data_IF_565468428715
#
_entry.id   IF_565468428715
#
_cell.length_a   1.000
_cell.length_b   1.000
_cell.length_c   1.000
_cell.angle_alpha   90.00
_cell.angle_beta   90.00
_cell.angle_gamma   90.00
#
_symmetry.space_group_name_H-M   'P 1'
#
loop_
_entity.id
_entity.type
_entity.pdbx_description
1 polymer ?
#
# COMPACT_ATOMS: atom_id res chain seq x y z
N UNK A 1 8.37 3.20 0.82
CA UNK A 1 6.91 3.34 1.40
C UNK A 1 6.06 2.05 0.52
N UNK A 2 5.34 1.06 1.21
CA UNK A 2 4.48 -0.29 0.56
C UNK A 2 2.88 0.23 1.67
N UNK A 3 1.87 -0.07 0.95
CA UNK A 3 0.54 -0.17 1.13
C UNK A 3 0.37 -1.90 1.24
N UNK A 4 -0.50 -2.04 2.09
CA UNK A 4 -1.05 -3.36 1.75
C UNK A 4 -2.05 -3.36 1.01
N UNK A 5 -2.32 -4.42 -0.11
CA UNK A 5 -3.46 -4.77 -1.16
C UNK A 5 -4.09 -6.63 -0.97
N UNK A 6 -5.25 -6.59 -0.84
CA UNK A 6 -5.98 -7.78 -0.89
C UNK A 6 -6.19 -7.97 -2.43
N UNK A 7 -5.34 -9.15 -2.81
CA UNK A 7 -5.78 -9.62 -4.32
C UNK A 7 -6.57 -10.92 -4.16
N UNK A 8 -7.84 -10.76 -4.86
CA UNK A 8 -8.68 -12.07 -5.36
C UNK A 8 -8.87 -11.71 -7.08
N UNK A 9 -10.14 -12.78 -6.94
CA UNK A 9 -10.18 -12.96 -8.23
C UNK A 9 -12.47 -12.96 -8.54
N UNK A 10 -12.58 -11.91 -8.91
CA UNK A 10 -14.11 -11.84 -9.03
C UNK A 10 -14.78 -11.95 -10.73
N UNK A 11 -15.06 -13.21 -10.72
CA UNK A 11 -15.78 -13.32 -12.31
C UNK A 11 -14.02 -13.74 -13.17
N UNK A 12 -14.16 -13.06 -14.04
CA UNK A 12 -12.88 -12.99 -15.01
C UNK A 12 -12.00 -11.52 -14.69
N UNK A 13 -12.35 -11.01 -13.96
CA UNK A 13 -11.46 -9.56 -13.23
C UNK A 13 -10.84 -9.97 -12.16
N UNK A 14 -9.26 -9.65 -11.85
CA UNK A 14 -7.98 -9.71 -10.53
C UNK A 14 -8.65 -8.12 -9.71
N UNK A 15 -9.22 -8.07 -8.62
CA UNK A 15 -8.72 -6.87 -7.92
C UNK A 15 -8.07 -6.53 -7.42
N UNK A 16 -7.90 -5.60 -6.72
CA UNK A 16 -6.64 -5.24 -5.73
C UNK A 16 -7.36 -3.84 -4.76
N UNK A 17 -7.43 -4.17 -3.71
CA UNK A 17 -8.92 -3.40 -2.71
C UNK A 17 -7.46 -3.29 -1.52
N UNK A 18 -7.45 -1.82 -1.19
CA UNK A 18 -6.65 -1.43 -0.28
C UNK A 18 -7.22 -1.27 0.97
N UNK A 19 -6.73 -2.08 2.37
CA UNK A 19 -7.89 -2.27 3.69
C UNK A 19 -7.14 -0.73 4.48
N UNK A 20 -6.06 -0.37 3.70
CA UNK A 20 -5.76 1.00 4.59
C UNK A 20 -6.32 2.29 4.18
N UNK A 21 -6.95 2.14 3.00
CA UNK A 21 -7.38 3.19 2.18
C UNK A 21 -9.06 3.32 1.82
N UNK A 22 -9.59 3.34 2.62
CA UNK A 22 -11.50 3.42 2.36
C UNK A 22 -12.03 3.59 0.90
N UNK A 23 -12.14 2.98 0.27
CA UNK A 23 -12.91 3.41 -0.91
C UNK A 23 -11.48 3.21 -2.37
N UNK A 24 -10.70 2.78 -1.67
CA UNK A 24 -9.35 2.90 -2.63
C UNK A 24 -9.28 1.21 -3.60
N UNK A 25 -10.07 0.88 -4.51
CA UNK A 25 -9.74 -0.65 -5.29
C UNK A 25 -9.72 -0.27 -6.81
N UNK A 26 -9.55 -1.23 -7.69
CA UNK A 26 -9.31 -1.29 -8.57
C UNK A 26 -9.51 -2.81 -9.39
N UNK A 27 -9.06 -2.80 -10.68
CA UNK A 27 -9.32 -4.50 -10.95
C UNK A 27 -8.46 -4.59 -12.65
N UNK A 28 -7.74 -5.08 -13.40
CA UNK A 28 -7.87 -6.30 -14.23
C UNK A 28 -8.14 -6.98 -15.07
N UNK A 29 -7.87 -7.07 -16.13
CA UNK A 29 -8.63 -7.95 -16.80
C UNK A 29 -7.28 -9.08 -16.90
N UNK A 30 -5.75 -9.03 -16.76
CA UNK A 30 -4.71 -10.10 -16.49
C UNK A 30 -4.06 -9.65 -15.61
N UNK A 31 -3.69 -10.51 -15.32
CA UNK A 31 -3.17 -10.38 -13.85
C UNK A 31 -1.47 -9.54 -13.43
N UNK A 32 -0.90 -9.58 -14.76
CA UNK A 32 0.62 -8.81 -15.04
C UNK A 32 0.06 -7.98 -15.05
N UNK A 33 -1.22 -7.31 -15.64
CA UNK A 33 -1.73 -5.71 -15.70
C UNK A 33 -1.73 -5.27 -14.26
N UNK A 34 -2.35 -5.77 -13.46
CA UNK A 34 -2.97 -5.58 -12.06
C UNK A 34 -1.49 -4.51 -10.89
N UNK A 35 -0.29 -5.33 -11.20
CA UNK A 35 0.44 -4.36 -10.34
C UNK A 35 0.32 -3.00 -10.71
N UNK A 36 0.44 -2.12 -11.99
CA UNK A 36 0.20 -0.80 -12.56
C UNK A 36 -0.76 -0.30 -11.90
N UNK A 37 -1.57 -1.07 -12.65
CA UNK A 37 -3.51 -0.58 -11.99
C UNK A 37 -3.48 -0.21 -10.58
N UNK A 38 -2.78 -1.37 -9.36
CA UNK A 38 -3.27 -0.84 -8.54
C UNK A 38 -2.03 -0.08 -7.53
N UNK A 39 -1.25 0.38 -8.07
CA UNK A 39 -0.35 1.36 -7.90
C UNK A 39 -0.76 2.55 -8.52
N UNK A 40 -0.95 2.73 -9.48
CA UNK A 40 -1.90 4.24 -10.05
C UNK A 40 -3.07 4.20 -9.33
N UNK A 41 -4.04 3.67 -8.65
CA UNK A 41 -5.19 3.92 -8.16
C UNK A 41 -4.65 4.35 -6.96
N UNK A 42 -3.93 3.64 -6.51
CA UNK A 42 -3.33 3.83 -4.78
C UNK A 42 -2.84 5.35 -4.69
N UNK A 43 -2.21 5.99 -5.96
CA UNK A 43 -1.05 6.68 -5.88
C UNK A 43 -2.41 7.87 -5.92
N UNK A 44 -2.96 8.10 -7.28
CA UNK A 44 -4.31 8.67 -7.30
C UNK A 44 -5.29 8.94 -6.26
N UNK A 45 -5.55 7.79 -5.20
CA UNK A 45 -6.20 8.01 -4.28
C UNK A 45 -5.06 9.12 -2.89
N UNK A 46 -4.07 8.73 -2.64
CA UNK A 46 -3.31 9.49 -2.07
C UNK A 46 -2.94 10.69 -2.29
N UNK A 47 -2.82 11.11 -3.03
CA UNK A 47 -2.82 12.55 -4.01
C UNK A 47 -4.06 13.09 -3.90
N UNK A 48 -5.01 12.97 -4.29
CA UNK A 48 -6.41 13.76 -4.42
C UNK A 48 -6.53 14.01 -2.23
N UNK A 49 -6.42 12.93 -1.55
CA UNK A 49 -6.19 13.51 -0.43
C UNK A 49 -5.69 14.78 -0.05
N UNK A 50 -3.68 14.81 -0.61
CA UNK A 50 -3.29 15.20 -0.24
C UNK A 50 -3.90 16.79 -0.69
N UNK A 51 -3.91 16.71 -1.66
CA UNK A 51 -4.46 17.83 -2.19
C UNK A 51 -6.07 18.60 -2.16
N UNK A 52 -6.70 17.76 -1.01
CA UNK A 52 -8.12 18.29 -0.72
C UNK A 52 -7.26 18.73 0.90
N UNK A 53 -6.11 18.60 1.14
CA UNK A 53 -5.86 18.74 2.63
C UNK A 53 -5.70 17.79 3.29
N UNK A 54 -6.36 16.84 3.55
CA UNK A 54 -6.56 15.70 4.11
C UNK A 54 -5.31 14.86 4.35
N UNK A 55 -4.98 14.45 5.67
CA UNK A 55 -3.63 13.36 5.86
C UNK A 55 -4.57 12.17 5.70
N UNK A 56 -3.44 11.59 4.84
CA UNK A 56 -4.21 10.06 4.04
C UNK A 56 -3.72 9.33 5.40
N UNK A 57 -4.30 8.14 5.64
CA UNK A 57 -3.87 7.17 6.71
C UNK A 57 -2.22 6.74 6.01
N UNK A 58 -1.86 6.04 7.20
CA UNK A 58 -0.22 5.60 7.54
C UNK A 58 -0.67 3.81 6.82
N UNK A 59 0.42 3.61 6.04
CA UNK A 59 0.18 2.02 5.62
C UNK A 59 0.35 1.33 6.76
N UNK A 60 -0.48 0.19 7.02
CA UNK A 60 -0.54 -0.71 8.35
C UNK A 60 0.32 -2.15 7.88
N UNK A 61 1.47 -2.96 8.71
CA UNK A 61 1.70 -3.89 8.60
C UNK A 61 0.28 -5.22 8.58
N UNK A 62 0.07 -5.66 7.28
CA UNK A 62 -1.07 -6.53 7.65
C UNK A 62 -0.10 -8.02 7.03
N UNK A 63 -0.09 -8.97 8.21
CA UNK A 63 0.50 -10.67 7.92
C UNK A 63 -0.28 -11.53 7.41
N UNK A 64 -1.81 -11.00 7.12
CA UNK A 64 -2.71 -12.16 5.95
C UNK A 64 -3.70 -11.37 5.54
N UNK A 65 -4.17 -11.87 4.57
CA UNK A 65 -5.55 -11.42 4.12
C UNK A 65 -6.57 -12.54 4.56
N UNK A 66 -7.86 -11.61 4.47
CA UNK A 66 -9.03 -12.61 4.71
C UNK A 66 -9.08 -13.79 3.51
N UNK A 67 -10.20 -14.59 3.79
CA UNK A 67 -9.75 -16.18 3.44
C UNK A 67 -10.63 -15.60 1.49
N UNK A 68 -10.31 -16.44 0.83
CA UNK A 68 -9.92 -15.87 -0.98
C UNK A 68 -9.56 -15.24 -1.36
N UNK A 69 -8.59 -14.03 -0.10
CA UNK A 69 -7.62 -12.99 -1.30
C UNK A 69 -6.46 -13.49 -0.79
N UNK A 70 -5.24 -13.28 -1.80
CA UNK A 70 -3.61 -12.72 -1.13
C UNK A 70 -3.48 -11.46 -0.61
N UNK A 71 -2.22 -11.54 0.10
CA UNK A 71 -1.87 -10.25 1.03
C UNK A 71 -0.70 -10.20 -0.50
N UNK A 72 -0.91 -8.88 -0.91
CA UNK A 72 -0.13 -7.98 -1.56
C UNK A 72 0.23 -6.61 -1.25
N UNK A 73 1.79 -6.17 -1.72
CA UNK A 73 2.33 -5.29 -1.15
C UNK A 73 2.63 -4.10 -2.89
N UNK A 74 2.07 -3.19 -2.17
CA UNK A 74 2.16 -2.22 -3.17
C UNK A 74 3.23 -0.87 -3.17
N UNK A 75 3.66 -0.35 -3.98
CA UNK A 75 5.44 0.31 -3.68
C UNK A 75 4.32 1.80 -4.18
N UNK A 76 4.40 3.00 -3.25
CA UNK A 76 4.21 4.70 -3.89
C UNK A 76 5.74 4.81 -4.35
N UNK A 77 5.09 5.61 -5.54
CA UNK A 77 6.00 6.01 -5.73
C UNK A 77 7.11 7.55 -5.06
N UNK A 78 8.50 7.41 -5.37
CA UNK A 78 9.21 8.37 -4.18
C UNK A 78 9.10 9.39 -3.98
N UNK A 79 8.75 10.47 -4.63
CA UNK A 79 8.57 11.57 -4.38
C UNK A 79 7.39 11.85 -3.50
N UNK A 80 5.89 11.05 -3.89
CA UNK A 80 5.04 10.93 -2.95
C UNK A 80 4.99 10.26 -1.50
N UNK A 81 6.23 9.36 -1.64
CA UNK A 81 6.17 9.03 -0.49
C UNK A 81 6.98 9.44 0.80
N UNK A 82 7.67 10.56 -0.28
CA UNK A 82 8.86 11.68 0.70
C UNK A 82 7.89 12.87 1.29
N UNK A 83 6.82 13.04 0.23
CA UNK A 83 5.70 13.86 0.86
C UNK A 83 5.02 13.70 1.63
N UNK A 84 4.20 12.29 1.53
CA UNK A 84 3.77 11.90 2.81
C UNK A 84 3.90 11.80 4.24
N UNK A 85 5.66 11.40 4.07
CA UNK A 85 6.70 11.09 5.16
C UNK A 85 6.37 12.57 5.92
N UNK A 86 7.22 13.40 5.43
CA UNK A 86 7.16 15.15 5.86
C UNK A 86 5.96 15.51 6.96
N UNK A 87 4.55 15.30 5.65
CA UNK A 87 3.32 15.56 6.34
C UNK A 87 2.99 14.94 7.19
N UNK A 88 2.98 13.71 7.16
CA UNK A 88 2.83 13.00 9.07
C UNK A 88 3.89 13.47 10.06
N UNK A 89 4.88 13.51 9.90
CA UNK A 89 6.18 13.82 10.92
C UNK A 89 5.39 15.39 10.96
N UNK A 90 5.11 16.38 10.20
CA UNK A 90 5.00 17.24 10.85
C UNK A 90 3.62 17.43 11.50
N UNK A 91 3.01 17.03 11.33
CA UNK A 91 1.71 16.80 11.94
C UNK A 91 1.72 16.14 13.57
N UNK A 92 2.04 14.83 13.54
CA UNK A 92 2.69 14.20 14.87
C UNK A 92 3.38 15.10 15.85
N UNK A 93 4.65 16.25 15.09
CA UNK A 93 4.94 17.45 15.73
C UNK A 93 4.32 18.35 16.08
N UNK A 94 2.97 18.65 15.83
CA UNK A 94 1.82 19.57 15.78
C UNK A 94 2.42 20.74 15.12
N UNK A 95 3.29 20.81 14.01
CA UNK A 95 3.95 22.00 13.39
C UNK A 95 2.67 22.06 12.39
N UNK A 96 2.81 24.26 12.05
CA UNK A 96 2.34 24.43 10.89
C UNK A 96 3.44 24.43 10.11
N UNK A 97 3.23 24.49 8.61
CA UNK A 97 3.87 24.59 7.58
C UNK A 97 4.88 25.81 7.45
N UNK A 98 4.28 27.01 8.34
CA UNK A 98 5.45 28.10 8.79
C UNK A 98 6.33 27.67 9.66
N UNK A 99 5.90 26.81 10.90
CA UNK A 99 6.81 26.59 12.04
C UNK A 99 7.54 25.69 11.55
N UNK A 100 7.46 24.39 10.99
CA UNK A 100 8.63 23.95 10.43
C UNK A 100 9.88 24.42 9.31
N UNK A 101 9.01 25.45 8.32
CA UNK A 101 9.86 26.14 7.63
C UNK A 101 10.81 26.41 8.68
N UNK A 102 10.47 27.49 9.47
CA UNK A 102 11.53 28.72 10.82
C UNK A 102 12.54 27.44 11.23
N UNK A 103 12.02 26.04 11.62
CA UNK A 103 12.83 25.39 12.13
C UNK A 103 13.97 24.35 11.43
N UNK A 104 13.41 24.39 10.30
CA UNK A 104 14.45 23.80 9.01
C UNK A 104 15.14 24.83 7.92
N UNK A 105 14.89 25.93 8.61
CA UNK A 105 15.47 27.28 8.22
C UNK A 105 14.96 27.12 6.56
N UNK A 106 14.21 26.74 6.48
CA UNK A 106 13.68 27.25 4.73
C UNK A 106 12.04 27.86 4.88
N UNK A 107 11.61 28.39 3.66
CA UNK A 107 10.58 28.88 3.64
C UNK A 107 9.04 27.87 3.66
N UNK A 108 8.52 29.17 4.19
CA UNK A 108 6.79 27.83 4.02
C UNK A 108 6.33 27.63 2.96
N UNK A 109 6.97 28.20 1.86
CA UNK A 109 6.15 27.75 0.48
C UNK A 109 7.24 26.39 -0.08
N UNK A 110 8.64 26.61 0.19
CA UNK A 110 9.39 25.52 0.33
C UNK A 110 8.56 24.15 0.84
N UNK A 111 7.86 24.13 2.67
CA UNK A 111 7.58 23.42 3.26
C UNK A 111 6.25 22.91 2.24
N UNK A 112 5.83 23.31 1.42
CA UNK A 112 4.23 23.47 0.90
C UNK A 112 4.64 22.66 -0.26
N UNK A 113 5.89 23.35 -0.99
CA UNK A 113 6.26 22.19 -1.89
C UNK A 113 6.65 21.31 -1.74
N UNK A 114 7.35 21.00 -0.61
CA UNK A 114 7.54 19.08 -0.13
C UNK A 114 6.58 18.62 0.37
N UNK A 115 5.93 19.22 0.56
CA UNK A 115 3.99 17.92 0.81
C UNK A 115 3.04 18.53 -0.64
N UNK A 116 3.86 18.70 -1.43
CA UNK A 116 2.48 18.61 -2.76
C UNK A 116 3.16 17.06 -3.35
N UNK A 117 2.55 16.47 -3.88
CA UNK A 117 2.59 15.01 -4.60
C UNK A 117 3.47 15.09 -5.83
N UNK A 118 3.40 16.25 -6.76
CA UNK A 118 3.91 16.77 -8.12
C UNK A 118 4.89 17.46 -8.02
N UNK A 119 5.45 17.61 -6.46
CA UNK A 119 6.92 18.25 -6.87
C UNK A 119 7.94 16.69 -6.51
N UNK A 120 9.16 17.12 -7.15
CA UNK A 120 10.09 16.44 -6.70
C UNK A 120 11.40 16.73 -6.40
N UNK A 121 11.64 16.61 -4.56
CA UNK A 121 12.21 17.43 -3.71
C UNK A 121 13.52 16.63 -3.66
N UNK A 122 14.75 17.34 -4.05
CA UNK A 122 16.31 17.06 -3.62
C UNK A 122 16.43 15.95 -2.34
N UNK A 123 17.04 15.20 -2.77
CA UNK A 123 17.55 14.38 -1.24
C UNK A 123 17.91 15.88 -0.06
N UNK A 124 18.66 16.31 -0.29
CA UNK A 124 19.11 17.64 0.29
C UNK A 124 18.23 18.31 1.35
N UNK A 125 17.23 18.88 0.45
CA UNK A 125 16.17 18.83 1.06
C UNK A 125 15.36 18.43 2.18
N UNK A 126 14.84 17.23 1.64
CA UNK A 126 15.08 15.98 2.62
C UNK A 126 15.04 16.06 3.72
N UNK A 127 16.24 15.30 3.56
CA UNK A 127 17.27 15.26 4.62
C UNK A 127 17.70 16.80 5.58
N UNK A 128 17.51 18.29 5.12
CA UNK A 128 17.34 19.37 5.99
C UNK A 128 16.14 19.32 6.80
N UNK A 129 15.16 18.81 5.99
CA UNK A 129 13.51 18.65 6.81
C UNK A 129 13.60 17.78 7.61
N UNK A 130 13.71 16.51 7.50
CA UNK A 130 14.05 15.61 8.45
C UNK A 130 14.58 16.06 9.41
N UNK A 131 16.07 16.17 9.40
CA UNK A 131 16.50 17.12 10.55
C UNK A 131 16.09 17.55 11.43
N UNK A 132 15.05 18.93 11.06
CA UNK A 132 14.46 19.61 12.13
C UNK A 132 13.43 18.73 12.54
N UNK A 133 12.92 17.93 12.03
CA UNK A 133 11.96 16.89 12.69
C UNK A 133 12.21 15.89 13.72
N UNK A 134 13.97 16.04 13.89
CA UNK A 134 14.55 14.44 14.59
C UNK A 134 14.78 13.52 13.69
N UNK A 135 14.34 13.62 12.71
CA UNK A 135 14.21 11.99 11.87
C UNK A 135 15.54 11.74 11.48
N UNK A 136 15.55 10.84 10.82
CA UNK A 136 16.68 10.17 9.73
C UNK A 136 16.11 9.66 8.94
N UNK A 137 16.88 10.01 7.45
CA UNK A 137 16.29 9.50 6.06
C UNK A 137 17.21 7.80 5.75
N UNK A 138 15.96 7.13 5.96
CA UNK A 138 16.39 5.40 5.33
C UNK A 138 15.91 5.60 3.63
N UNK A 139 16.67 5.20 3.08
CA UNK A 139 16.92 4.88 1.08
C UNK A 139 17.29 3.87 1.09
N UNK A 140 15.85 2.56 1.01
CA UNK A 140 15.87 1.14 0.30
C UNK A 140 15.30 1.12 -0.96
N UNK A 141 16.61 0.28 -1.90
CA UNK A 141 16.12 -0.19 -3.08
C UNK A 141 16.20 -1.57 -2.89
N UNK A 142 14.08 -1.51 -3.71
CA UNK A 142 13.58 -2.89 -3.62
C UNK A 142 13.30 -3.57 -4.80
N UNK A 143 13.38 -4.48 -5.58
CA UNK A 143 13.23 -5.50 -6.67
C UNK A 143 11.38 -5.44 -6.81
N UNK A 144 10.92 -4.79 -7.82
CA UNK A 144 9.44 -5.09 -8.25
C UNK A 144 8.58 -5.95 -7.93
N UNK A 145 7.90 -6.35 -6.94
CA UNK A 145 7.13 -7.34 -6.68
C UNK A 145 5.56 -7.28 -7.62
N UNK A 146 5.88 -8.93 -8.03
CA UNK A 146 4.52 -9.05 -9.09
C UNK A 146 3.34 -9.22 -7.95
N UNK A 147 2.43 -8.98 -8.49
CA UNK A 147 1.49 -9.15 -7.24
C UNK A 147 0.86 -10.61 -7.74
N UNK A 148 0.95 -11.42 -6.66
CA UNK A 148 0.52 -12.83 -6.24
C UNK A 148 -1.31 -13.24 -6.63
N UNK A 149 -1.50 -13.61 -7.31
CA UNK A 149 -2.68 -14.16 -7.29
C UNK A 149 -3.31 -15.80 -6.25
N UNK A 150 -4.59 -15.71 -5.26
CA UNK A 150 -4.46 -16.48 -4.61
C UNK A 150 -4.32 -17.58 -5.26
N UNK A 151 -3.57 -19.09 -5.07
CA UNK A 151 -3.37 -20.23 -5.87
C UNK A 151 -4.97 -20.90 -6.02
N UNK A 152 -5.26 -21.09 -7.41
CA UNK A 152 -6.58 -21.84 -7.26
C UNK A 152 -7.27 -22.80 -6.56
N UNK A 153 -8.18 -22.62 -5.60
CA UNK A 153 -8.06 -23.48 -4.57
C UNK A 153 -8.66 -24.89 -5.32
N UNK A 154 -7.94 -25.92 -5.16
CA UNK A 154 -8.20 -27.30 -6.19
C UNK A 154 -8.85 -28.06 -4.49
N UNK A 155 -10.25 -28.16 -5.07
CA UNK A 155 -11.30 -28.79 -4.42
C UNK A 155 -11.02 -30.40 -4.16
N UNK A 156 -9.89 -30.76 -3.61
CA UNK A 156 -9.81 -32.07 -3.05
C UNK A 156 -11.61 -32.88 -2.96
N UNK A 157 -11.88 -33.43 -4.21
CA UNK A 157 -12.78 -34.12 -3.72
C UNK A 157 -12.19 -35.43 -3.19
N UNK A 158 -13.13 -35.45 -2.16
CA UNK A 158 -13.30 -36.46 -0.97
C UNK A 158 -13.54 -37.88 -1.60
N UNK A 159 -12.54 -38.50 -1.77
CA UNK A 159 -12.66 -39.97 -2.44
C UNK A 159 -13.71 -40.43 -1.52
N UNK A 160 -14.70 -40.71 -2.40
CA UNK A 160 -16.31 -41.63 -1.67
C UNK A 160 -15.20 -42.76 -0.41
N UNK A 161 -15.69 -42.96 0.41
CA UNK A 161 -15.53 -43.99 1.41
C UNK A 161 -15.99 -45.07 1.13
N UNK A 162 -15.28 -45.99 0.52
CA UNK A 162 -15.52 -47.51 0.12
C UNK A 162 -16.09 -48.17 1.58
N UNK A 163 -17.38 -48.10 1.65
CA UNK A 163 -18.03 -49.07 2.67
C UNK A 163 -17.17 -50.99 2.77
N UNK A 164 -16.00 -51.80 3.61
CA UNK A 164 -16.64 -52.24 3.15
C UNK A 164 -17.38 -53.29 3.64
N UNK A 165 -18.48 -53.95 3.54
CA UNK A 165 -19.21 -54.94 3.24
C UNK A 165 -18.64 -55.70 4.11
N UNK A 166 -18.64 -56.51 5.40
CA UNK A 166 -17.99 -57.66 5.77
C UNK A 166 -19.12 -58.54 5.86
N UNK A 167 -18.88 -59.64 4.88
CA UNK A 167 -20.14 -60.47 4.82
C UNK A 167 -19.79 -61.73 5.88
N UNK A 168 -21.18 -61.61 6.66
CA UNK A 168 -20.85 -62.48 7.79
C UNK A 168 -20.97 -63.74 7.54
N UNK A 169 -20.48 -64.96 6.94
CA UNK A 169 -20.95 -66.55 7.18
C UNK A 169 -21.38 -66.74 8.19
N UNK A 170 -22.69 -67.13 7.66
CA UNK A 170 -23.19 -67.88 8.96
C UNK A 170 -22.75 -69.34 8.72
N UNK A 171 -22.44 -70.37 9.97
CA UNK A 171 -22.78 -72.14 10.11
C UNK A 171 -23.99 -71.85 11.10
#
# INVERSE_FOLDING_TARGET
MQYSAYVYREGKHVLAEFPDCPGCQTFADKSDELAAAAQEALEGWLEAHLVSGQVPPRPVEHRAAPAGKSLARVHVRAGLAASLAIRWARADAGLTQAALGRRAHVSQQQIARLENPDENPTLETIEKVAKALNLAVDLGLNEPRRLALPAPRTRLLRAPHRSHAVMAKRR
#
